data_IF_624123763337
#
_entry.id   IF_624123763337
#
_cell.length_a   1.000
_cell.length_b   1.000
_cell.length_c   1.000
_cell.angle_alpha   90.00
_cell.angle_beta   90.00
_cell.angle_gamma   90.00
#
_symmetry.space_group_name_H-M   'P 1'
#
loop_
_entity.id
_entity.type
_entity.pdbx_description
1 polymer ?
#
# COMPACT_ATOMS: atom_id res chain seq x y z
N UNK A 1 5.67 7.28 20.95
CA UNK A 1 5.58 5.93 20.71
C UNK A 1 5.97 5.96 18.77
N UNK A 2 4.73 6.15 18.49
CA UNK A 2 4.22 6.03 17.05
C UNK A 2 5.75 6.20 15.94
N UNK A 3 6.09 7.87 16.52
CA UNK A 3 7.33 8.60 15.86
C UNK A 3 8.37 7.68 15.89
N UNK A 4 9.04 7.16 17.08
CA UNK A 4 9.93 6.07 17.41
C UNK A 4 9.90 4.72 16.68
N UNK A 5 8.42 4.10 17.01
CA UNK A 5 8.36 3.15 15.72
C UNK A 5 8.64 3.56 14.15
N UNK A 6 7.94 4.50 13.42
CA UNK A 6 8.51 5.09 12.15
C UNK A 6 9.95 5.28 11.97
N UNK A 7 10.69 5.95 12.75
CA UNK A 7 11.88 5.90 13.07
C UNK A 7 12.94 4.97 12.98
N UNK A 8 11.95 3.48 13.12
CA UNK A 8 12.82 1.92 12.94
C UNK A 8 12.33 1.59 11.97
N UNK A 9 11.51 1.85 11.34
CA UNK A 9 10.75 1.53 10.22
C UNK A 9 11.56 1.93 9.28
N UNK A 10 12.27 3.07 8.88
CA UNK A 10 12.86 3.93 8.13
C UNK A 10 14.29 3.77 7.98
N UNK A 11 14.41 2.78 8.92
CA UNK A 11 16.36 2.88 9.07
C UNK A 11 17.07 3.81 9.89
N UNK A 12 16.54 5.01 10.49
CA UNK A 12 16.99 5.94 11.03
C UNK A 12 18.11 5.68 11.69
N UNK A 13 17.80 4.75 12.53
CA UNK A 13 19.47 4.19 13.70
C UNK A 13 19.38 5.18 14.52
N UNK A 14 20.83 5.74 14.59
CA UNK A 14 20.88 7.00 15.83
C UNK A 14 21.09 8.49 14.84
N UNK A 15 20.55 8.09 13.26
CA UNK A 15 21.12 9.14 12.62
C UNK A 15 19.80 10.55 13.06
N UNK A 16 20.14 11.78 13.47
CA UNK A 16 19.36 12.62 14.14
C UNK A 16 18.92 13.52 13.35
N UNK A 17 19.58 13.61 12.19
CA UNK A 17 18.59 13.95 11.15
C UNK A 17 17.43 13.24 10.10
N UNK A 18 17.59 12.22 10.03
CA UNK A 18 16.87 11.15 9.44
C UNK A 18 15.49 11.15 10.57
N UNK A 19 16.39 11.17 11.75
CA UNK A 19 14.99 11.13 12.81
C UNK A 19 13.85 12.22 13.10
N UNK A 20 14.73 13.53 12.30
CA UNK A 20 14.01 14.93 12.58
C UNK A 20 12.63 14.68 11.41
N UNK A 21 13.12 14.10 9.98
CA UNK A 21 12.60 14.51 8.89
C UNK A 21 11.13 13.32 8.87
N UNK A 22 11.74 12.17 9.75
CA UNK A 22 11.10 11.64 10.21
C UNK A 22 8.92 11.99 11.09
N UNK A 23 9.90 12.73 11.58
CA UNK A 23 8.79 13.35 12.69
C UNK A 23 8.79 14.59 12.31
N UNK A 24 9.05 15.31 11.41
CA UNK A 24 8.59 16.44 10.58
C UNK A 24 7.03 15.80 9.24
N UNK A 25 7.66 15.02 8.69
CA UNK A 25 6.80 14.18 7.42
C UNK A 25 5.63 13.73 8.42
N UNK A 26 5.72 12.83 9.66
CA UNK A 26 4.25 12.67 10.39
C UNK A 26 3.56 13.68 11.05
N UNK A 27 4.27 15.04 11.23
CA UNK A 27 3.72 15.99 11.40
C UNK A 27 2.47 16.99 10.52
N UNK A 28 3.34 16.37 9.37
CA UNK A 28 2.51 17.23 7.96
C UNK A 28 1.22 16.18 7.57
N UNK A 29 0.94 15.63 7.86
CA UNK A 29 -0.37 14.23 8.10
C UNK A 29 -1.43 15.23 8.84
N UNK A 30 -2.53 14.65 8.79
CA UNK A 30 -3.78 15.35 9.19
C UNK A 30 -4.12 14.88 10.71
N UNK A 31 -4.04 15.86 11.42
CA UNK A 31 -4.88 15.21 12.73
C UNK A 31 -5.38 13.75 12.92
N UNK A 32 -6.36 13.79 12.56
CA UNK A 32 -7.18 12.21 12.35
C UNK A 32 -6.14 11.24 11.54
N UNK A 33 -5.29 11.58 10.66
CA UNK A 33 -4.62 10.44 9.80
C UNK A 33 -3.34 9.94 10.82
N UNK A 34 -2.81 10.81 11.39
CA UNK A 34 -2.22 11.00 13.07
C UNK A 34 -2.29 10.44 14.05
N UNK A 35 -3.67 10.53 14.37
CA UNK A 35 -4.11 9.86 15.08
C UNK A 35 -4.41 8.33 15.11
N UNK A 36 -5.32 8.10 14.34
CA UNK A 36 -5.53 6.94 13.46
C UNK A 36 -3.92 6.07 13.31
N UNK A 37 -3.11 6.65 12.72
CA UNK A 37 -1.78 5.87 12.47
C UNK A 37 -0.98 5.51 13.72
N UNK A 38 -1.26 6.41 14.73
CA UNK A 38 -0.24 5.72 16.27
C UNK A 38 -1.30 5.06 16.97
N UNK A 39 -3.10 4.95 16.72
CA UNK A 39 -3.45 3.81 17.10
C UNK A 39 -2.63 2.66 16.78
N UNK A 40 -3.04 2.36 15.29
CA UNK A 40 -2.35 0.86 14.84
C UNK A 40 -0.77 0.44 15.11
N UNK A 41 -0.33 1.49 14.71
CA UNK A 41 1.55 1.43 15.00
C UNK A 41 1.62 1.28 16.88
N UNK A 42 0.75 1.66 17.92
CA UNK A 42 0.72 1.17 19.15
C UNK A 42 0.07 0.19 19.66
N UNK A 43 -0.93 -0.43 18.73
CA UNK A 43 -1.42 -1.79 18.75
C UNK A 43 -0.34 -3.14 19.60
N UNK A 44 -0.94 -3.48 20.48
CA UNK A 44 0.13 -4.52 21.00
C UNK A 44 -0.21 -5.61 20.66
N UNK A 45 -1.41 -6.32 20.00
CA UNK A 45 -1.61 -7.35 19.48
C UNK A 45 -2.34 -8.17 20.90
N UNK A 46 -2.26 -7.74 21.98
CA UNK A 46 -3.09 -8.26 23.41
C UNK A 46 -4.33 -7.74 23.57
N UNK A 47 -4.59 -6.01 23.88
CA UNK A 47 -5.46 -5.40 24.05
C UNK A 47 -6.35 -5.27 23.04
N UNK A 48 -5.70 -5.13 21.87
CA UNK A 48 -6.39 -4.63 20.51
C UNK A 48 -5.96 -5.48 19.72
N UNK A 49 -6.18 -5.69 18.38
CA UNK A 49 -5.60 -6.51 17.58
C UNK A 49 -4.55 -5.46 16.92
N UNK A 50 -3.39 -6.38 16.54
CA UNK A 50 -2.20 -5.94 16.33
C UNK A 50 -2.06 -6.44 14.83
N UNK A 51 -1.29 -5.30 13.69
CA UNK A 51 -0.94 -6.00 12.38
C UNK A 51 0.98 -5.57 12.32
N UNK A 52 1.34 -6.79 12.05
CA UNK A 52 2.50 -6.65 11.61
C UNK A 52 2.92 -6.94 10.30
N UNK A 53 3.13 -5.31 9.79
CA UNK A 53 3.01 -5.31 8.39
C UNK A 53 4.65 -5.78 8.23
N UNK A 54 4.66 -6.99 7.13
CA UNK A 54 5.75 -7.69 6.97
C UNK A 54 6.66 -6.84 5.40
N UNK A 55 7.84 -6.59 5.44
CA UNK A 55 8.65 -5.77 4.77
C UNK A 55 8.25 -4.20 4.80
N UNK A 56 7.73 -3.41 5.90
CA UNK A 56 7.28 -2.20 6.31
C UNK A 56 8.71 -1.43 6.63
N UNK A 57 9.86 -1.98 6.84
CA UNK A 57 11.28 -1.32 6.78
C UNK A 57 11.67 -0.98 5.60
N UNK A 58 11.17 -2.14 4.52
CA UNK A 58 12.03 -1.84 3.49
C UNK A 58 11.29 -0.86 2.76
N UNK A 59 10.04 -1.13 2.71
CA UNK A 59 9.22 -0.15 1.78
C UNK A 59 9.14 1.47 2.55
N UNK A 60 9.42 1.43 4.01
CA UNK A 60 9.61 3.11 4.06
C UNK A 60 10.85 3.39 3.98
N UNK A 61 12.15 3.17 3.97
CA UNK A 61 13.46 3.17 3.78
C UNK A 61 13.28 3.63 1.92
N UNK A 62 12.54 2.39 1.31
CA UNK A 62 12.67 2.42 0.06
C UNK A 62 11.70 4.07 -0.51
N UNK A 63 10.82 4.42 0.19
CA UNK A 63 9.85 5.70 -0.20
C UNK A 63 10.33 6.55 0.23
N UNK A 64 11.57 6.85 1.69
CA UNK A 64 12.28 7.83 1.99
C UNK A 64 13.46 8.24 0.90
N UNK A 65 13.78 7.09 0.81
CA UNK A 65 15.55 7.39 -0.96
C UNK A 65 14.50 7.71 -2.04
N UNK A 66 13.26 7.54 -2.01
CA UNK A 66 12.45 7.64 -3.53
C UNK A 66 12.49 9.35 -3.60
N UNK A 67 12.36 10.24 -4.22
CA UNK A 67 11.92 11.95 -4.51
C UNK A 67 10.97 12.43 -4.63
N UNK A 68 10.35 10.62 -5.48
CA UNK A 68 8.72 11.22 -5.97
C UNK A 68 7.69 11.06 -5.14
N UNK A 69 8.27 10.25 -3.65
CA UNK A 69 7.22 9.60 -3.00
C UNK A 69 7.27 10.37 -1.73
N UNK A 70 8.55 10.27 -0.77
CA UNK A 70 8.88 10.87 0.14
C UNK A 70 7.96 10.01 1.22
N UNK A 71 8.53 10.96 2.70
CA UNK A 71 8.03 10.25 3.87
C UNK A 71 6.32 10.14 4.14
N UNK A 72 5.85 11.35 3.65
CA UNK A 72 4.40 11.71 4.05
C UNK A 72 3.18 10.52 3.28
N UNK A 73 3.34 10.66 1.36
CA UNK A 73 2.71 10.23 0.66
C UNK A 73 3.02 8.21 1.33
N UNK A 74 3.73 7.84 1.68
CA UNK A 74 4.63 6.42 2.13
C UNK A 74 3.72 6.58 3.76
N UNK A 75 3.55 7.09 4.54
CA UNK A 75 2.92 7.32 6.20
C UNK A 75 1.37 6.94 5.60
N UNK A 76 0.70 8.09 4.41
CA UNK A 76 -0.59 7.79 4.54
C UNK A 76 -1.13 6.59 3.32
N UNK A 77 0.42 5.82 2.60
CA UNK A 77 0.12 4.89 2.05
C UNK A 77 0.02 3.14 3.00
N UNK A 78 1.05 3.22 3.93
CA UNK A 78 0.66 2.59 5.51
C UNK A 78 -0.36 2.85 6.21
N UNK A 79 -1.13 3.95 6.50
CA UNK A 79 -2.06 4.03 7.31
C UNK A 79 -3.41 2.98 5.93
N UNK A 80 -3.28 3.30 4.53
CA UNK A 80 -4.31 2.64 4.02
C UNK A 80 -4.01 1.15 3.97
N UNK A 81 -3.34 0.99 4.35
CA UNK A 81 -2.93 -1.15 4.36
C UNK A 81 -3.47 -1.35 5.62
N UNK A 82 -3.13 -0.53 6.88
CA UNK A 82 -3.30 -0.72 7.99
C UNK A 82 -5.21 -0.59 8.52
N UNK A 83 -6.15 0.03 7.12
CA UNK A 83 -7.27 0.02 7.36
C UNK A 83 -8.07 -0.56 6.89
N UNK A 84 -7.77 -0.92 5.42
CA UNK A 84 -7.99 -2.48 4.84
C UNK A 84 -7.39 -3.46 5.52
N UNK A 85 -6.49 -3.91 5.80
CA UNK A 85 -6.30 -4.79 6.86
C UNK A 85 -7.15 -5.52 8.28
N UNK A 86 -7.56 -4.43 8.72
CA UNK A 86 -8.09 -3.94 9.55
C UNK A 86 -9.86 -4.61 9.40
N UNK A 87 -10.16 -4.08 8.51
CA UNK A 87 -11.39 -4.20 7.97
C UNK A 87 -11.37 -5.93 6.95
N UNK A 88 -10.82 -6.03 6.13
CA UNK A 88 -10.33 -7.33 5.59
C UNK A 88 -10.53 -8.53 6.89
N UNK A 89 -10.02 -8.13 7.76
CA UNK A 89 -9.82 -9.58 9.40
C UNK A 89 -10.74 -8.83 10.11
N UNK A 90 -11.60 -8.40 9.68
CA UNK A 90 -12.62 -7.47 11.04
C UNK A 90 -13.39 -8.69 11.70
N UNK A 91 -14.07 -10.04 11.14
CA UNK A 91 -14.30 -10.96 11.57
C UNK A 91 -13.48 -11.97 11.74
N UNK A 92 -11.71 -11.78 12.04
CA UNK A 92 -11.10 -12.84 12.66
C UNK A 92 -10.67 -12.79 13.81
N UNK A 93 -10.73 -14.00 14.64
CA UNK A 93 -10.41 -14.42 16.25
C UNK A 93 -8.75 -13.99 16.59
N UNK A 94 -8.19 -13.73 15.46
CA UNK A 94 -6.42 -13.68 15.56
C UNK A 94 -6.40 -11.96 16.10
N UNK A 95 -5.33 -12.17 17.08
CA UNK A 95 -5.23 -10.90 17.40
C UNK A 95 -4.09 -10.36 17.14
N UNK A 96 -3.44 -10.97 16.02
CA UNK A 96 -1.89 -10.53 15.13
C UNK A 96 -2.20 -11.01 14.18
N UNK A 97 -2.04 -9.87 12.94
CA UNK A 97 -2.28 -10.70 11.61
C UNK A 97 -0.56 -9.88 10.83
N UNK A 98 -0.65 -10.85 10.37
CA UNK A 98 0.82 -10.66 9.28
C UNK A 98 0.19 -10.40 7.98
N UNK A 99 0.46 -9.12 8.05
CA UNK A 99 0.51 -8.57 6.55
C UNK A 99 1.49 -8.38 5.46
N UNK A 100 1.42 -8.77 4.31
CA UNK A 100 2.95 -9.35 3.61
C UNK A 100 2.83 -8.09 2.61
N UNK A 101 3.83 -6.83 2.31
CA UNK A 101 3.16 -5.95 1.63
C UNK A 101 4.56 -5.63 0.33
N UNK A 102 5.63 -6.79 0.45
CA UNK A 102 6.82 -6.62 -0.75
C UNK A 102 6.77 -6.79 -2.15
N UNK A 103 5.23 -5.98 -2.49
CA UNK A 103 4.88 -5.10 -4.09
C UNK A 103 4.93 -4.21 -3.58
N UNK A 104 4.09 -3.55 -2.68
CA UNK A 104 4.48 -1.91 -2.24
C UNK A 104 5.79 -1.48 -2.09
N UNK A 105 6.43 -2.19 -1.27
CA UNK A 105 7.52 -1.83 -1.09
C UNK A 105 8.50 -1.67 -2.48
N UNK A 106 8.65 -2.64 -3.41
CA UNK A 106 9.24 -2.79 -4.55
C UNK A 106 8.92 -1.87 -5.21
N UNK A 107 7.14 -1.32 -5.65
CA UNK A 107 6.73 -0.04 -5.95
C UNK A 107 6.89 1.29 -5.03
N UNK A 108 7.44 1.06 -4.20
CA UNK A 108 7.80 2.61 -3.42
C UNK A 108 9.47 2.91 -3.98
N UNK A 109 9.87 1.73 -4.04
CA UNK A 109 11.09 2.24 -4.79
C UNK A 109 11.65 2.62 -6.03
N UNK A 110 10.53 2.01 -7.00
CA UNK A 110 10.88 2.17 -8.77
C UNK A 110 9.32 3.28 -9.15
N UNK A 111 9.07 3.65 -8.39
CA UNK A 111 8.00 4.97 -8.47
C UNK A 111 8.38 6.29 -8.86
N UNK A 112 7.98 6.85 -10.23
CA UNK A 112 8.43 7.80 -10.83
C UNK A 112 7.01 9.13 -10.58
N UNK A 113 6.27 8.13 -10.15
CA UNK A 113 5.00 9.63 -10.47
C UNK A 113 4.30 9.29 -8.80
N UNK A 114 4.19 10.72 -8.35
CA UNK A 114 3.58 11.09 -6.89
C UNK A 114 2.07 10.27 -7.00
N UNK A 115 1.40 11.14 -7.96
CA UNK A 115 -0.23 11.16 -8.51
C UNK A 115 -0.36 9.71 -8.12
N UNK A 116 0.32 8.94 -8.63
CA UNK A 116 -0.31 7.43 -9.59
C UNK A 116 0.34 6.18 -7.84
N UNK A 117 1.59 6.92 -7.22
CA UNK A 117 1.34 6.21 -6.34
C UNK A 117 0.55 6.68 -4.97
N UNK A 118 0.20 8.03 -4.77
CA UNK A 118 -0.77 8.35 -4.05
C UNK A 118 -2.65 7.57 -4.31
N UNK A 119 -2.61 7.70 -5.70
CA UNK A 119 -4.14 7.21 -6.49
C UNK A 119 -3.89 5.76 -6.18
N UNK A 120 -2.93 5.23 -5.85
CA UNK A 120 -2.56 3.56 -6.09
C UNK A 120 -3.70 2.06 -5.26
N UNK A 121 -4.54 1.81 -6.46
CA UNK A 121 -5.44 0.88 -5.91
C UNK A 121 -5.14 -0.50 -5.67
N UNK A 122 -4.95 -0.72 -4.45
CA UNK A 122 -4.86 -2.37 -3.86
C UNK A 122 -6.06 -3.00 -2.94
N UNK A 123 -5.50 -4.42 -3.02
CA UNK A 123 -6.67 -4.84 -1.52
C UNK A 123 -5.42 -5.67 -0.46
N UNK A 124 -6.56 -5.98 0.23
CA UNK A 124 -5.20 -7.40 1.27
C UNK A 124 -6.13 -8.46 1.28
N UNK A 125 -5.52 -9.81 0.16
CA UNK A 125 -5.97 -10.61 0.13
C UNK A 125 -5.37 -11.91 1.43
N UNK A 126 -6.28 -12.21 2.03
CA UNK A 126 -6.14 -13.79 2.85
C UNK A 126 -5.17 -14.60 2.26
N UNK A 127 -3.92 -15.45 2.67
CA UNK A 127 -3.60 -16.56 2.64
C UNK A 127 -4.52 -17.76 2.24
N UNK A 128 -4.01 -18.67 1.68
CA UNK A 128 -5.10 -19.89 1.53
C UNK A 128 -4.67 -20.74 2.53
N UNK A 129 -5.49 -21.86 2.61
CA UNK A 129 -5.79 -22.74 4.03
C UNK A 129 -5.34 -22.04 5.10
N UNK A 130 -4.45 -23.11 6.35
CA UNK A 130 -4.58 -22.61 7.57
C UNK A 130 -4.44 -21.41 7.83
N UNK A 131 -3.48 -20.89 7.17
CA UNK A 131 -3.01 -18.90 7.22
C UNK A 131 -4.43 -18.14 7.31
N UNK A 132 -5.11 -18.66 6.32
CA UNK A 132 -6.21 -17.42 5.82
C UNK A 132 -7.12 -16.27 7.41
N UNK A 133 -6.63 -17.18 8.27
CA UNK A 133 -7.18 -16.06 9.23
C UNK A 133 -6.14 -15.08 10.11
N UNK A 134 -4.90 -15.55 9.71
CA UNK A 134 -3.79 -14.83 10.37
C UNK A 134 -2.61 -13.93 9.13
N UNK A 135 -2.88 -14.17 8.32
CA UNK A 135 -2.02 -13.65 6.96
C UNK A 135 -2.83 -12.94 6.04
N UNK A 136 -2.04 -11.81 5.73
CA UNK A 136 -2.59 -11.42 4.08
C UNK A 136 -1.95 -10.89 3.25
N UNK A 137 -2.04 -10.70 2.57
CA UNK A 137 -0.67 -9.94 1.76
C UNK A 137 -1.35 -8.56 0.43
N UNK A 138 -0.86 -7.48 0.40
CA UNK A 138 -1.23 -6.27 -0.29
C UNK A 138 -0.91 -6.56 -1.80
N UNK A 139 -2.20 -6.82 -2.10
CA UNK A 139 -1.80 -6.93 -3.76
C UNK A 139 -2.22 -5.68 -4.62
N UNK A 140 -1.65 -5.47 -5.41
CA UNK A 140 -1.92 -4.34 -6.33
C UNK A 140 -2.35 -4.73 -7.28
N UNK A 141 -4.08 -3.77 -7.46
CA UNK A 141 -4.64 -3.59 -8.93
C UNK A 141 -4.03 -3.54 -10.32
N UNK A 142 -4.04 -4.57 -11.54
CA UNK A 142 -3.24 -4.42 -11.73
C UNK A 142 -4.38 -2.74 -12.72
N UNK A 143 -5.16 -2.73 -12.47
CA UNK A 143 -5.83 -1.08 -12.57
C UNK A 143 -4.98 0.20 -12.26
N UNK A 144 -4.39 0.77 -13.06
CA UNK A 144 -3.60 1.69 -12.71
C UNK A 144 -4.55 3.08 -13.71
N UNK A 145 -4.71 4.27 -12.82
CA UNK A 145 -5.02 5.83 -13.48
C UNK A 145 -4.09 5.83 -14.06
N UNK A 146 -4.27 5.71 -15.68
CA UNK A 146 -3.60 6.45 -16.78
C UNK A 146 -3.58 7.86 -16.90
N UNK A 147 -2.89 8.57 -16.47
CA UNK A 147 -2.89 9.97 -16.33
C UNK A 147 -1.98 10.64 -17.34
N UNK A 148 -1.52 9.76 -18.40
CA UNK A 148 -0.60 10.65 -20.13
C UNK A 148 -1.51 10.46 -20.42
N UNK A 149 -1.20 11.33 -21.62
CA UNK A 149 -2.54 11.60 -22.88
C UNK A 149 -1.68 10.07 -23.95
N UNK A 150 -0.48 10.03 -24.05
CA UNK A 150 -0.29 8.73 -25.06
C UNK A 150 -0.48 7.57 -24.81
N UNK A 151 -0.33 7.37 -23.21
CA UNK A 151 -0.82 6.15 -22.91
C UNK A 151 -2.50 6.08 -22.66
N UNK A 152 -3.14 6.83 -22.75
CA UNK A 152 -4.71 7.09 -22.75
C UNK A 152 -5.37 6.25 -24.47
N UNK A 153 -4.40 7.20 -25.28
CA UNK A 153 -4.73 7.13 -26.98
C UNK A 153 -4.61 5.59 -27.00
N UNK A 154 -2.90 4.89 -26.75
CA UNK A 154 -2.92 3.79 -26.92
C UNK A 154 -3.93 2.64 -26.04
N UNK A 155 -4.25 3.03 -25.24
CA UNK A 155 -5.30 2.34 -24.26
C UNK A 155 -6.90 2.40 -25.04
N UNK A 156 -7.09 3.40 -25.82
CA UNK A 156 -8.39 3.47 -26.10
C UNK A 156 -8.55 3.05 -27.12
N UNK A 157 -7.29 3.05 -28.62
CA UNK A 157 -7.18 2.05 -29.48
C UNK A 157 -6.87 0.31 -29.48
N UNK A 158 -6.27 -0.03 -28.38
CA UNK A 158 -5.99 -1.54 -27.80
C UNK A 158 -7.48 -1.84 -27.67
N UNK A 159 -8.33 -1.09 -27.25
CA UNK A 159 -9.74 -1.51 -26.45
C UNK A 159 -10.83 -1.55 -27.80
N UNK A 160 -10.07 -0.36 -29.01
CA UNK A 160 -11.43 -0.94 -29.97
C UNK A 160 -11.05 -1.82 -30.58
N UNK A 161 -10.01 -2.37 -30.45
CA UNK A 161 -9.40 -3.55 -31.15
C UNK A 161 -9.54 -4.64 -30.65
N UNK A 162 -10.07 -4.72 -29.27
CA UNK A 162 -10.51 -5.83 -28.44
C UNK A 162 -12.08 -5.71 -28.50
N UNK A 163 -12.14 -4.85 -28.79
CA UNK A 163 -13.84 -5.22 -29.07
C UNK A 163 -14.23 -5.66 -30.31
N UNK A 164 -13.25 -5.10 -31.51
CA UNK A 164 -13.88 -5.64 -32.51
C UNK A 164 -13.71 -7.06 -32.81
N UNK A 165 -12.69 -7.82 -31.88
CA UNK A 165 -11.89 -9.34 -32.37
C UNK A 165 -13.32 -10.06 -31.14
N UNK A 166 -14.00 -9.57 -30.14
CA UNK A 166 -14.94 -10.61 -29.28
C UNK A 166 -16.04 -10.42 -30.25
N UNK A 167 -16.21 -8.75 -31.07
CA UNK A 167 -17.35 -9.42 -31.81
C UNK A 167 -17.50 -10.11 -32.83
N UNK A 168 -16.52 -9.99 -33.58
CA UNK A 168 -15.84 -11.28 -34.72
C UNK A 168 -16.02 -12.79 -34.27
N UNK A 169 -15.50 -12.63 -33.04
CA UNK A 169 -15.61 -14.16 -32.97
C UNK A 169 -17.01 -14.82 -32.49
N UNK A 170 -17.84 -13.86 -31.78
CA UNK A 170 -19.30 -14.35 -31.51
C UNK A 170 -20.27 -14.71 -32.75
N UNK A 171 -19.18 -13.56 -34.08
CA UNK A 171 -20.39 -14.20 -35.26
C UNK A 171 -20.01 -15.02 -35.89
N UNK A 172 -18.63 -15.94 -35.65
CA UNK A 172 -17.95 -17.04 -36.68
C UNK A 172 -18.92 -18.35 -35.58
N UNK A 173 -19.22 -18.07 -33.86
CA UNK A 173 -19.59 -19.28 -33.45
C UNK A 173 -21.44 -19.47 -33.95
N UNK A 174 -21.86 -18.23 -34.40
CA UNK A 174 -23.15 -18.44 -34.50
C UNK A 174 -23.79 -18.92 -36.12
N UNK A 175 -22.55 -19.21 -36.49
CA UNK A 175 -22.76 -19.87 -38.09
C UNK A 175 -22.11 -21.12 -38.34
#
# INVERSE_FOLDING_TARGET
>A
RARVRLACLSRCGIDAVKGAEVSEAFNELKDKERSLLSDYLTADGITQKGFLLFQSPDFMFNAMANANIGLVSAMRMLLRVYILADWEFSESDQRVVTIYMSNLATRAKECTDTEAFDNMFFEIKRASGPQCDSQGTVVLSPWQLVNSVDRRDYLSWHADLLAEEIHGKRLRELQ
#
